data_IF_376691380414
#
_entry.id   IF_376691380414
#
_cell.length_a   1.000
_cell.length_b   1.000
_cell.length_c   1.000
_cell.angle_alpha   90.00
_cell.angle_beta   90.00
_cell.angle_gamma   90.00
#
_symmetry.space_group_name_H-M   'P 1'
#
loop_
_entity.id
_entity.type
_entity.pdbx_description
1 polymer ?
#
# COMPACT_ATOMS: atom_id res chain seq x y z
N UNK A 1 24.71 15.62 -17.39
CA UNK A 1 24.43 14.01 -17.50
C UNK A 1 23.26 14.96 -16.94
N UNK A 2 21.97 15.16 -17.41
CA UNK A 2 20.55 15.30 -17.34
C UNK A 2 20.17 14.12 -16.49
N UNK A 3 19.75 13.38 -15.67
CA UNK A 3 19.10 12.47 -15.19
C UNK A 3 17.66 12.65 -14.96
N UNK A 4 17.24 12.34 -16.27
CA UNK A 4 15.77 12.23 -16.40
C UNK A 4 15.33 11.52 -15.70
N UNK A 5 14.31 12.12 -14.28
CA UNK A 5 13.40 11.47 -13.21
C UNK A 5 12.55 10.40 -14.11
N UNK A 6 12.55 9.40 -13.92
CA UNK A 6 11.74 8.59 -14.58
C UNK A 6 10.68 8.32 -13.44
N UNK A 7 9.45 7.96 -14.03
CA UNK A 7 8.84 6.94 -12.65
C UNK A 7 9.27 6.01 -12.14
N UNK A 8 10.51 4.94 -12.64
CA UNK A 8 10.92 4.14 -11.68
C UNK A 8 12.00 4.27 -11.26
N UNK A 9 12.34 5.33 -11.04
CA UNK A 9 13.67 6.29 -10.06
C UNK A 9 12.47 6.49 -9.24
N UNK A 10 11.18 7.66 -9.23
CA UNK A 10 11.14 7.66 -8.18
C UNK A 10 10.18 6.87 -7.27
N UNK A 11 9.62 5.73 -8.48
CA UNK A 11 9.23 4.08 -7.08
C UNK A 11 10.79 3.57 -6.25
N UNK A 12 11.69 3.68 -6.87
CA UNK A 12 12.81 2.93 -6.38
C UNK A 12 12.97 3.88 -4.72
N UNK A 13 13.29 5.23 -5.53
CA UNK A 13 13.26 6.27 -4.15
C UNK A 13 12.00 5.75 -2.78
N UNK A 14 10.90 5.38 -3.11
CA UNK A 14 9.95 5.58 -1.68
C UNK A 14 9.92 4.31 -1.34
N UNK A 15 10.56 2.98 -1.92
CA UNK A 15 11.03 1.68 -1.53
C UNK A 15 12.36 2.28 -0.22
N UNK A 16 13.07 3.06 -0.97
CA UNK A 16 14.42 2.98 0.20
C UNK A 16 13.60 4.57 1.18
N UNK A 17 13.03 5.08 1.01
CA UNK A 17 12.44 6.32 1.84
C UNK A 17 11.56 5.46 3.07
N UNK A 18 10.90 3.89 2.84
CA UNK A 18 10.21 3.47 3.41
C UNK A 18 11.01 2.64 4.46
N UNK A 19 12.20 2.05 4.18
CA UNK A 19 13.18 1.50 4.29
C UNK A 19 13.54 2.34 5.43
N UNK A 20 14.07 3.22 5.18
CA UNK A 20 14.84 4.71 6.11
C UNK A 20 14.27 4.70 7.67
N UNK A 21 12.89 4.70 6.96
CA UNK A 21 11.82 5.24 7.91
C UNK A 21 11.76 4.19 9.26
N UNK A 22 11.71 3.37 8.61
CA UNK A 22 11.37 1.83 9.14
C UNK A 22 12.70 1.88 10.22
N UNK A 23 13.77 2.35 10.12
CA UNK A 23 14.63 2.00 10.49
C UNK A 23 15.60 3.16 11.24
N UNK A 24 14.48 3.96 11.31
CA UNK A 24 14.79 5.42 12.24
C UNK A 24 15.26 6.14 11.90
N UNK A 25 15.80 6.46 10.69
CA UNK A 25 16.47 7.21 9.60
C UNK A 25 15.47 8.75 9.58
N UNK A 26 16.05 9.83 8.75
CA UNK A 26 15.03 11.05 8.60
C UNK A 26 14.56 10.70 7.38
N UNK A 27 13.85 11.84 7.38
CA UNK A 27 12.88 11.54 6.03
C UNK A 27 13.75 12.63 4.58
N UNK A 28 13.65 11.83 3.59
CA UNK A 28 14.03 12.26 2.27
C UNK A 28 14.29 13.39 2.01
N UNK A 29 12.91 14.38 2.59
CA UNK A 29 13.30 15.75 2.16
C UNK A 29 13.90 16.13 3.54
N UNK A 30 14.34 15.99 4.40
CA UNK A 30 15.74 16.46 5.39
C UNK A 30 17.28 16.54 4.07
N UNK A 31 17.20 15.47 3.09
CA UNK A 31 18.37 15.07 2.41
C UNK A 31 18.19 15.66 1.15
N UNK A 32 17.53 16.72 0.50
CA UNK A 32 16.82 17.77 -0.20
C UNK A 32 16.41 16.79 -1.44
N UNK A 33 15.75 15.66 -1.29
CA UNK A 33 15.05 14.95 -2.08
C UNK A 33 13.68 15.06 -2.29
N UNK A 34 12.56 15.30 -3.14
CA UNK A 34 11.63 15.33 -3.44
C UNK A 34 10.64 14.39 -2.39
N UNK A 35 9.61 14.96 -1.48
CA UNK A 35 8.76 13.76 -0.93
C UNK A 35 8.08 13.58 -1.85
N UNK A 36 7.08 12.34 -1.56
CA UNK A 36 5.83 11.80 -2.26
C UNK A 36 4.85 12.96 -1.64
N UNK A 37 4.04 12.90 -2.60
CA UNK A 37 2.51 13.52 -2.33
C UNK A 37 2.07 11.87 -1.77
N UNK A 38 2.11 11.93 -0.57
CA UNK A 38 1.16 10.66 -0.51
C UNK A 38 -0.04 11.02 0.06
N UNK A 39 -0.82 10.86 -0.53
CA UNK A 39 -2.49 11.69 -0.21
C UNK A 39 -2.84 10.30 0.61
N UNK A 40 -2.89 10.75 1.74
CA UNK A 40 -3.79 10.12 3.27
C UNK A 40 -4.93 9.26 2.87
N UNK A 41 -5.45 9.62 1.80
CA UNK A 41 -6.44 9.12 1.55
C UNK A 41 -6.56 7.68 1.27
N UNK A 42 -5.55 7.23 0.18
CA UNK A 42 -5.10 6.12 -0.74
C UNK A 42 -4.77 5.50 0.58
N UNK A 43 -4.36 5.57 1.36
CA UNK A 43 -4.00 4.25 2.42
C UNK A 43 -5.35 3.86 3.21
N UNK A 44 -6.27 4.65 3.44
CA UNK A 44 -7.57 4.86 3.67
C UNK A 44 -8.50 3.83 2.97
N UNK A 45 -8.48 4.59 1.96
CA UNK A 45 -9.41 3.48 0.84
C UNK A 45 -8.48 2.03 0.97
N UNK A 46 -7.19 1.69 1.02
CA UNK A 46 -6.10 0.24 0.92
C UNK A 46 -6.72 -0.01 1.87
N UNK A 47 -6.93 0.68 3.26
CA UNK A 47 -6.87 -0.39 4.56
C UNK A 47 -8.41 -0.34 4.80
N UNK A 48 -9.64 0.32 3.73
CA UNK A 48 -10.73 -0.12 3.61
C UNK A 48 -10.75 -1.53 2.99
N UNK A 49 -10.31 -1.73 1.89
CA UNK A 49 -10.16 -2.32 0.52
C UNK A 49 -9.42 -3.94 1.51
N UNK A 50 -8.66 -3.94 2.35
CA UNK A 50 -7.99 -5.14 3.12
C UNK A 50 -8.66 -5.27 3.96
N UNK A 51 -9.65 -4.91 4.57
CA UNK A 51 -9.87 -4.76 6.59
C UNK A 51 -11.49 -5.23 6.13
N UNK A 52 -11.66 -6.76 5.60
CA UNK A 52 -12.75 -7.30 5.39
C UNK A 52 -13.09 -8.57 6.80
N UNK A 53 -13.98 -7.97 7.35
CA UNK A 53 -14.80 -9.14 8.34
C UNK A 53 -14.74 -10.27 7.56
N UNK A 54 -13.16 -11.45 8.46
CA UNK A 54 -12.93 -12.46 8.14
C UNK A 54 -14.50 -13.44 8.82
N UNK A 55 -14.74 -13.05 9.85
CA UNK A 55 -15.87 -13.93 11.07
C UNK A 55 -17.16 -13.35 9.71
N UNK A 56 -17.59 -12.62 9.06
CA UNK A 56 -19.34 -12.35 8.50
C UNK A 56 -18.27 -12.83 7.12
N UNK A 57 -17.31 -13.06 6.46
CA UNK A 57 -17.07 -13.57 5.16
C UNK A 57 -17.14 -15.33 5.32
N UNK A 58 -16.78 -15.85 6.50
CA UNK A 58 -16.90 -17.07 6.68
C UNK A 58 -18.01 -17.74 7.22
N UNK A 59 -19.11 -16.85 7.82
CA UNK A 59 -20.22 -17.02 8.26
C UNK A 59 -21.31 -17.12 6.41
N UNK A 60 -20.76 -16.10 6.08
CA UNK A 60 -21.75 -16.08 4.57
C UNK A 60 -21.11 -17.37 3.68
N UNK A 61 -19.59 -18.01 3.79
CA UNK A 61 -19.60 -19.26 3.04
C UNK A 61 -20.31 -20.16 3.51
N UNK A 62 -20.36 -20.71 4.82
CA UNK A 62 -20.46 -22.21 5.63
C UNK A 62 -22.29 -21.87 4.98
N UNK A 63 -22.72 -20.53 5.23
CA UNK A 63 -24.27 -20.77 4.62
C UNK A 63 -24.63 -20.90 3.49
N UNK A 64 -23.83 -20.48 2.27
CA UNK A 64 -23.89 -20.54 1.28
C UNK A 64 -23.23 -21.64 0.24
N UNK A 65 -21.99 -22.43 0.98
CA UNK A 65 -21.36 -23.72 0.95
C UNK A 65 -22.22 -24.70 -0.57
N UNK A 66 -23.60 -24.89 0.20
CA UNK A 66 -24.62 -25.89 -0.96
C UNK A 66 -24.78 -24.82 -2.12
N UNK A 67 -24.90 -23.91 -2.40
CA UNK A 67 -24.68 -23.00 -3.64
C UNK A 67 -23.81 -23.00 -4.28
N UNK A 68 -22.75 -23.18 -3.61
CA UNK A 68 -21.59 -22.98 -4.79
C UNK A 68 -20.90 -24.30 -5.45
N UNK A 69 -21.48 -25.68 -5.14
CA UNK A 69 -21.54 -26.60 -5.76
C UNK A 69 -22.24 -26.71 -7.71
N UNK A 70 -21.30 -26.69 -8.56
CA UNK A 70 -21.72 -26.88 -10.10
C UNK A 70 -22.68 -28.05 -9.93
N UNK A 71 -23.75 -28.05 -10.69
CA UNK A 71 -25.65 -28.53 -10.52
C UNK A 71 -24.58 -29.63 -11.08
#
# INVERSE_FOLDING_TARGET
>A
MDLEFSTEIFNEALIIEDKVRSLGGSDLKSIGLPHPDRDLSTITDVLRERTYNVSELRKFLEENEDKMLPD
#
